data_IF_698990332372
#
_entry.id   IF_698990332372
#
_cell.length_a   1.000
_cell.length_b   1.000
_cell.length_c   1.000
_cell.angle_alpha   90.00
_cell.angle_beta   90.00
_cell.angle_gamma   90.00
#
_symmetry.space_group_name_H-M   'P 1'
#
loop_
_entity.id
_entity.type
_entity.pdbx_description
1 polymer ?
#
# COMPACT_ATOMS: atom_id res chain seq x y z
N UNK A 1 -2.38 -8.13 24.75
CA UNK A 1 -1.69 -6.82 24.06
C UNK A 1 -2.14 -5.88 24.42
N UNK A 2 -1.34 -4.78 25.41
CA UNK A 2 -1.77 -3.81 25.61
C UNK A 2 -2.02 -2.26 24.80
N UNK A 3 -3.16 -1.52 24.63
CA UNK A 3 -4.10 -0.99 23.95
C UNK A 3 -2.70 -0.03 22.97
N UNK A 4 -1.41 -0.12 23.86
CA UNK A 4 -0.49 0.89 23.80
C UNK A 4 0.30 0.60 21.97
N UNK A 5 -0.10 -0.65 21.96
CA UNK A 5 1.40 -1.29 20.77
C UNK A 5 0.80 -1.44 19.25
N UNK A 6 -0.66 -1.01 19.33
CA UNK A 6 -1.28 -0.98 17.92
C UNK A 6 -0.18 0.05 16.45
N UNK A 7 -0.39 -0.66 15.38
CA UNK A 7 0.52 0.02 14.56
C UNK A 7 -0.66 0.34 13.25
N UNK A 8 -0.42 1.45 12.97
CA UNK A 8 -1.65 1.80 11.77
C UNK A 8 -0.14 2.00 10.32
N UNK A 9 -0.69 1.06 9.45
CA UNK A 9 -0.16 0.65 8.71
C UNK A 9 -0.71 1.57 7.31
N UNK A 10 0.52 2.66 6.28
CA UNK A 10 -0.29 3.38 5.25
C UNK A 10 0.80 3.00 4.01
N UNK A 11 0.06 2.09 3.81
CA UNK A 11 1.13 1.66 2.11
C UNK A 11 0.43 2.80 0.84
N UNK A 12 1.98 3.19 -0.18
CA UNK A 12 1.63 4.38 -0.37
C UNK A 12 2.15 3.97 -1.94
N UNK A 13 2.00 4.83 -2.87
CA UNK A 13 2.48 4.27 -4.24
C UNK A 13 1.86 5.68 -5.23
N UNK A 14 2.10 6.18 -6.15
CA UNK A 14 1.70 7.23 -7.39
C UNK A 14 -0.22 7.11 -7.00
N UNK A 15 -0.74 5.82 -7.79
CA UNK A 15 -2.02 5.71 -7.91
C UNK A 15 -3.28 5.63 -6.59
N UNK A 16 -2.49 4.90 -5.90
CA UNK A 16 -2.95 3.90 -4.16
C UNK A 16 -4.09 2.95 -4.77
N UNK A 17 -4.06 2.26 -5.51
CA UNK A 17 -5.17 1.37 -6.28
C UNK A 17 -4.53 0.24 -6.82
N UNK A 18 -3.19 -0.27 -7.25
CA UNK A 18 -2.34 -1.31 -7.89
C UNK A 18 -1.50 -2.03 -6.57
N UNK A 19 -0.07 -1.77 -6.85
CA UNK A 19 0.77 -2.30 -5.60
C UNK A 19 0.12 -1.93 -3.94
N UNK A 20 -0.68 -0.55 -3.91
CA UNK A 20 -0.94 -0.41 -2.48
C UNK A 20 -1.58 -1.69 -2.08
N UNK A 21 -3.15 -1.71 -2.95
CA UNK A 21 -4.41 -2.56 -2.74
C UNK A 21 -3.28 -3.85 -2.71
N UNK A 22 -2.86 -4.55 -3.76
CA UNK A 22 -2.07 -5.60 -3.50
C UNK A 22 -1.07 -5.70 -1.91
N UNK A 23 -0.77 -5.27 -1.43
CA UNK A 23 0.07 -5.29 -0.36
C UNK A 23 -0.85 -4.62 0.70
N UNK A 24 -1.72 -4.10 1.10
CA UNK A 24 -3.11 -4.64 2.05
C UNK A 24 -3.59 -5.63 1.73
N UNK A 25 -4.17 -6.17 0.82
CA UNK A 25 -4.37 -7.91 0.62
C UNK A 25 -3.75 -8.61 1.48
N UNK A 26 -2.48 -8.86 0.84
CA UNK A 26 -1.59 -9.38 1.54
C UNK A 26 -0.82 -9.48 3.20
N UNK A 27 -1.15 -7.99 3.50
CA UNK A 27 -0.99 -7.65 4.88
C UNK A 27 -2.09 -8.44 5.76
N UNK A 28 -3.50 -8.32 5.32
CA UNK A 28 -4.46 -8.96 5.87
C UNK A 28 -4.92 -10.47 5.57
N UNK A 29 -3.73 -10.75 4.73
CA UNK A 29 -4.15 -12.18 3.90
C UNK A 29 -5.23 -12.29 3.54
N UNK A 30 -5.64 -11.43 2.71
CA UNK A 30 -7.15 -11.94 2.05
C UNK A 30 -6.65 -12.41 0.69
N UNK A 31 -5.03 -12.30 0.59
CA UNK A 31 -4.38 -13.43 -0.95
C UNK A 31 -3.44 -13.89 -0.39
N UNK A 32 -3.25 -15.47 -0.70
CA UNK A 32 -2.13 -16.30 -0.79
C UNK A 32 -1.14 -15.74 -1.30
N UNK A 33 0.25 -16.00 -0.48
CA UNK A 33 1.45 -15.93 -0.76
C UNK A 33 2.03 -17.19 -1.33
N UNK A 34 1.40 -18.10 -1.12
CA UNK A 34 2.10 -19.66 -1.31
C UNK A 34 1.42 -20.08 -2.64
N UNK A 35 1.00 -19.54 -3.84
CA UNK A 35 0.90 -19.79 -4.92
C UNK A 35 0.42 -18.91 -5.43
N UNK A 36 0.61 -18.56 -7.25
CA UNK A 36 1.18 -17.48 -8.52
C UNK A 36 -0.92 -17.43 -8.36
N UNK A 37 -1.23 -15.96 -8.07
CA UNK A 37 -2.79 -15.49 -8.20
C UNK A 37 -3.10 -15.65 -9.72
N UNK A 38 -4.15 -15.85 -9.31
CA UNK A 38 -4.69 -16.03 -10.97
C UNK A 38 -5.19 -14.88 -11.02
N UNK A 39 -6.17 -14.77 -11.91
CA UNK A 39 -6.85 -13.30 -12.49
C UNK A 39 -7.86 -13.00 -11.58
N UNK A 40 -8.39 -14.08 -11.43
CA UNK A 40 -9.47 -13.53 -10.70
C UNK A 40 -9.58 -13.10 -9.56
N UNK A 41 -8.01 -13.69 -8.33
CA UNK A 41 -7.93 -13.23 -7.52
C UNK A 41 -7.54 -11.93 -7.32
N UNK A 42 -6.82 -11.62 -8.16
CA UNK A 42 -6.18 -10.59 -8.12
C UNK A 42 -7.48 -9.38 -8.58
N UNK A 43 -8.36 -9.81 -9.34
CA UNK A 43 -9.65 -8.52 -9.74
C UNK A 43 -10.73 -8.79 -8.64
N UNK A 44 -10.26 -9.57 -7.44
CA UNK A 44 -11.31 -9.24 -6.89
C UNK A 44 -10.12 -8.93 -5.12
N UNK A 45 -9.57 -8.50 -5.67
CA UNK A 45 -8.80 -7.71 -4.52
C UNK A 45 -9.75 -6.22 -4.09
N UNK A 46 -10.13 -5.82 -3.14
CA UNK A 46 -10.55 -4.33 -2.51
C UNK A 46 -9.94 -3.17 -3.31
N UNK A 47 -10.68 -2.43 -4.08
CA UNK A 47 -9.61 -1.41 -4.25
C UNK A 47 -8.78 -1.54 -5.74
N UNK A 48 -8.73 -2.64 -6.00
CA UNK A 48 -7.29 -3.34 -7.15
C UNK A 48 -8.20 -2.65 -8.66
N UNK A 49 -7.18 -1.40 -9.02
CA UNK A 49 -7.49 -0.53 -10.01
C UNK A 49 -9.10 -0.15 -10.35
N UNK A 50 -9.97 0.65 -8.85
CA UNK A 50 -11.08 0.94 -8.59
C UNK A 50 -11.23 2.00 -7.84
N UNK A 51 -10.01 2.38 -7.56
CA UNK A 51 -9.75 4.32 -7.03
C UNK A 51 -9.04 5.03 -8.42
N UNK A 52 -10.03 6.06 -8.45
CA UNK A 52 -9.57 7.04 -9.77
C UNK A 52 -9.24 8.46 -8.99
N UNK A 53 -8.57 9.40 -10.32
CA UNK A 53 -7.75 10.36 -9.64
C UNK A 53 -8.74 11.38 -8.45
N UNK A 54 -9.43 11.58 -8.41
CA UNK A 54 -9.85 12.17 -7.08
C UNK A 54 -9.63 11.59 -5.90
N UNK A 55 -9.82 10.28 -5.88
CA UNK A 55 -9.19 9.68 -4.51
C UNK A 55 -7.37 9.98 -4.37
N UNK A 56 -6.78 10.23 -5.07
CA UNK A 56 -5.86 10.74 -4.60
C UNK A 56 -5.44 11.71 -3.71
N UNK A 57 -4.61 11.49 -2.58
CA UNK A 57 -4.63 12.12 -1.30
C UNK A 57 -5.66 11.80 -0.53
N UNK A 58 -6.64 10.89 -0.51
CA UNK A 58 -7.68 10.11 0.69
C UNK A 58 -6.76 8.96 1.16
N UNK A 59 -6.77 8.93 2.08
CA UNK A 59 -6.68 8.02 3.07
C UNK A 59 -7.43 6.46 3.04
N UNK A 60 -7.66 5.38 2.49
CA UNK A 60 -8.23 4.30 2.23
C UNK A 60 -8.22 3.42 3.07
N UNK A 61 -9.06 3.26 3.82
CA UNK A 61 -9.32 1.92 5.21
C UNK A 61 -9.34 0.75 4.69
N UNK A 62 -8.64 -0.07 4.81
CA UNK A 62 -8.55 -2.00 4.18
C UNK A 62 -9.12 -2.65 5.36
N UNK A 63 -9.03 -2.57 6.66
CA UNK A 63 -9.16 -3.55 7.49
C UNK A 63 -8.61 -3.28 8.70
N UNK A 64 -8.43 -4.70 9.90
CA UNK A 64 -7.59 -4.45 10.72
C UNK A 64 -6.77 -6.00 10.68
N UNK A 65 -5.40 -5.91 10.81
CA UNK A 65 -4.97 -8.00 10.43
C UNK A 65 -5.22 -8.23 11.71
N UNK A 66 -4.40 -9.78 11.95
CA UNK A 66 -4.46 -10.57 13.18
C UNK A 66 -4.27 -9.88 14.67
N UNK A 67 -2.54 -9.00 14.31
CA UNK A 67 -2.32 -8.36 15.71
C UNK A 67 -3.23 -7.21 16.02
N UNK A 68 -4.13 -6.67 15.58
CA UNK A 68 -5.51 -5.45 15.90
C UNK A 68 -4.59 -4.10 15.03
N UNK A 69 -3.79 -4.52 14.13
CA UNK A 69 -3.08 -3.49 13.64
C UNK A 69 -4.38 -2.90 12.25
N UNK A 70 -4.02 -1.42 12.32
CA UNK A 70 -4.95 -1.28 11.31
C UNK A 70 -4.18 -0.88 10.40
N UNK A 71 -4.85 -1.05 8.91
CA UNK A 71 -4.27 -0.89 7.26
C UNK A 71 -4.85 -0.25 6.37
N UNK A 72 -4.30 1.30 5.79
CA UNK A 72 -4.82 1.63 4.67
C UNK A 72 -3.73 1.94 3.81
N UNK A 73 -4.21 2.49 2.97
CA UNK A 73 -3.48 2.99 1.65
C UNK A 73 -3.66 4.37 1.10
N UNK A 74 -2.38 5.14 0.41
CA UNK A 74 -2.86 6.30 0.01
C UNK A 74 -2.36 6.21 -1.31
N UNK A 75 -2.77 6.84 -2.25
CA UNK A 75 -2.38 7.64 -4.14
C UNK A 75 -2.07 9.01 -3.71
N UNK A 76 -0.66 8.89 -3.61
CA UNK A 76 0.20 10.78 -3.66
C UNK A 76 0.42 11.25 -5.01
N UNK A 77 -0.10 10.69 -6.01
CA UNK A 77 0.04 11.04 -7.35
C UNK A 77 1.64 11.75 -7.52
N UNK A 78 1.77 12.55 -8.01
CA UNK A 78 2.74 13.26 -8.35
C UNK A 78 3.67 14.03 -7.14
N UNK A 79 2.60 14.42 -6.38
CA UNK A 79 2.95 15.04 -4.75
C UNK A 79 4.37 13.88 -4.24
N UNK A 80 5.30 14.75 -4.26
CA UNK A 80 6.51 14.28 -3.00
C UNK A 80 6.63 14.84 -1.96
N UNK A 81 5.69 15.84 -1.78
CA UNK A 81 5.44 16.16 -0.32
C UNK A 81 4.20 16.04 0.65
N UNK A 82 3.62 14.87 0.13
CA UNK A 82 1.93 14.56 0.69
C UNK A 82 2.89 13.43 1.68
N UNK A 83 3.69 12.92 1.42
CA UNK A 83 4.30 11.74 2.87
C UNK A 83 5.13 12.20 3.73
N UNK A 84 5.65 13.29 3.18
CA UNK A 84 6.32 14.45 4.81
C UNK A 84 5.40 14.90 5.30
N UNK A 85 4.31 15.91 4.33
CA UNK A 85 3.16 16.45 5.29
C UNK A 85 2.36 15.43 5.83
N UNK A 86 1.74 14.62 6.12
CA UNK A 86 1.36 13.29 6.72
C UNK A 86 2.32 13.17 7.72
N UNK A 87 3.83 12.50 7.68
CA UNK A 87 4.39 12.45 8.27
C UNK A 87 4.40 13.64 9.40
N UNK A 88 4.54 14.68 9.30
CA UNK A 88 4.73 16.22 10.32
C UNK A 88 3.65 16.01 10.75
N UNK A 89 2.17 15.96 10.29
CA UNK A 89 0.93 16.12 10.73
C UNK A 89 0.94 14.48 11.94
N UNK A 90 1.18 13.43 11.39
CA UNK A 90 1.13 12.42 12.48
C UNK A 90 2.43 12.60 13.85
N UNK A 91 3.41 13.37 13.80
CA UNK A 91 3.95 13.60 15.34
C UNK A 91 3.25 14.41 15.94
N UNK A 92 2.44 15.87 14.63
CA UNK A 92 1.98 16.79 15.43
C UNK A 92 0.47 16.45 16.70
N UNK A 93 -0.02 15.51 16.10
CA UNK A 93 -1.14 14.86 16.40
C UNK A 93 -0.72 13.87 17.56
N UNK A 94 0.16 13.51 17.63
CA UNK A 94 0.89 12.62 18.43
C UNK A 94 1.46 12.92 19.54
N UNK A 95 2.01 14.17 19.40
CA UNK A 95 2.58 15.46 20.55
C UNK A 95 1.36 16.07 21.17
N UNK A 96 0.11 16.07 20.65
CA UNK A 96 -0.41 17.01 21.09
C UNK A 96 -1.76 16.14 21.57
N UNK A 97 -2.20 15.18 21.49
CA UNK A 97 -2.98 14.08 21.93
C UNK A 97 -2.32 13.07 22.76
N UNK A 98 -1.06 12.83 22.95
CA UNK A 98 0.06 12.04 23.57
C UNK A 98 -0.08 10.55 23.41
N UNK A 99 -0.31 10.83 22.12
CA UNK A 99 -0.65 9.21 21.08
C UNK A 99 1.11 8.22 21.39
N UNK A 100 0.16 7.10 21.06
CA UNK A 100 1.11 5.53 21.50
C UNK A 100 1.24 4.91 20.19
N UNK A 101 0.31 4.91 19.79
CA UNK A 101 0.13 4.53 18.01
C UNK A 101 1.41 4.40 17.18
N UNK A 102 2.02 3.30 16.73
CA UNK A 102 3.18 3.72 15.77
C UNK A 102 2.60 3.57 14.34
N UNK A 103 2.91 4.94 13.35
CA UNK A 103 2.48 5.01 12.33
C UNK A 103 3.73 4.76 11.46
N UNK A 104 3.74 3.95 9.98
CA UNK A 104 4.12 3.30 9.21
C UNK A 104 3.74 3.54 8.04
N UNK A 105 4.71 4.47 7.81
CA UNK A 105 4.58 5.10 5.84
C UNK A 105 5.56 4.07 5.34
N UNK A 106 4.63 3.19 3.71
CA UNK A 106 5.22 1.99 3.41
C UNK A 106 5.13 2.34 1.78
N UNK A 107 6.22 2.54 1.48
CA UNK A 107 6.04 3.32 -0.21
C UNK A 107 6.35 1.98 -1.12
N UNK A 108 4.99 1.42 -2.02
CA UNK A 108 5.11 0.33 -2.82
C UNK A 108 5.40 0.72 -4.06
N UNK A 109 5.95 2.08 -4.30
CA UNK A 109 6.04 2.20 -5.80
C UNK A 109 7.57 1.60 -6.36
N UNK A 110 8.11 1.05 -5.58
CA UNK A 110 9.67 0.16 -6.19
C UNK A 110 9.55 -1.14 -7.03
N UNK A 111 8.06 -1.45 -6.09
CA UNK A 111 7.82 -2.79 -6.95
C UNK A 111 6.31 -2.86 -8.19
N UNK A 112 6.44 -1.67 -8.82
CA UNK A 112 5.51 -1.29 -9.47
C UNK A 112 6.47 -1.84 -11.44
N UNK A 113 5.96 -3.05 -11.71
CA UNK A 113 6.08 -3.12 -12.92
C UNK A 113 5.93 -2.85 -13.89
N UNK A 114 6.85 -2.37 -15.23
CA UNK A 114 6.21 -1.48 -16.55
C UNK A 114 4.61 -1.91 -16.80
N UNK A 115 4.27 -3.63 -16.91
CA UNK A 115 3.44 -4.01 -17.62
C UNK A 115 2.30 -3.12 -16.67
N UNK A 116 2.70 -3.05 -15.30
CA UNK A 116 1.39 -2.37 -14.48
C UNK A 116 1.13 -1.10 -14.52
N UNK A 117 2.62 -0.11 -15.03
CA UNK A 117 2.55 1.05 -15.36
C UNK A 117 1.81 1.77 -16.69
N UNK A 118 1.51 0.76 -17.57
CA UNK A 118 0.75 0.71 -18.77
C UNK A 118 -0.25 0.64 -18.88
N UNK A 119 -0.62 -0.66 -18.10
CA UNK A 119 -1.81 -1.10 -17.93
C UNK A 119 -2.88 -0.18 -17.06
N UNK A 120 -2.51 0.77 -16.23
CA UNK A 120 -2.95 1.65 -15.33
C UNK A 120 -2.84 3.00 -16.36
N UNK A 121 -2.17 3.37 -16.98
CA UNK A 121 -2.41 4.56 -17.91
C UNK A 121 -3.58 3.90 -18.90
N UNK A 122 -3.61 3.03 -19.83
CA UNK A 122 -4.61 2.55 -20.69
C UNK A 122 -6.36 1.83 -19.76
N UNK A 123 -5.91 0.98 -18.47
CA UNK A 123 -7.14 1.35 -17.91
C UNK A 123 -7.90 2.73 -17.34
N UNK A 124 -7.39 3.72 -16.97
CA UNK A 124 -7.12 4.56 -16.01
C UNK A 124 -7.76 6.05 -16.61
N UNK A 125 -6.89 6.10 -17.28
CA UNK A 125 -6.47 7.04 -18.25
C UNK A 125 -7.11 7.39 -19.80
N UNK A 126 -7.09 6.24 -20.47
CA UNK A 126 -7.52 5.94 -21.56
C UNK A 126 -8.79 5.16 -21.62
N UNK A 127 -9.23 4.80 -20.56
CA UNK A 127 -10.30 4.00 -20.34
C UNK A 127 -10.88 2.88 -21.50
N UNK A 128 -9.33 2.00 -21.63
CA UNK A 128 -9.57 1.02 -22.47
C UNK A 128 -9.15 -0.32 -21.87
N UNK A 129 -10.06 -0.77 -21.17
CA UNK A 129 -10.12 -2.00 -20.13
C UNK A 129 -9.67 -3.26 -21.08
N UNK A 130 -10.17 -3.55 -22.05
CA UNK A 130 -9.35 -4.44 -23.17
C UNK A 130 -8.20 -4.73 -23.09
N UNK A 131 -7.24 -3.78 -23.69
CA UNK A 131 -6.11 -3.69 -22.85
C UNK A 131 -5.46 -3.59 -21.24
N UNK A 132 -6.11 -2.45 -20.63
CA UNK A 132 -5.77 -1.96 -20.00
C UNK A 132 -5.56 -3.37 -18.72
N UNK A 133 -6.67 -3.88 -18.17
CA UNK A 133 -7.17 -5.28 -17.56
C UNK A 133 -5.92 -5.95 -17.66
N UNK A 134 -5.63 -6.61 -18.63
CA UNK A 134 -4.73 -8.31 -18.89
C UNK A 134 -3.21 -7.55 -18.10
N UNK A 135 -2.92 -6.18 -18.78
CA UNK A 135 -1.81 -5.47 -18.61
C UNK A 135 -1.72 -5.68 -16.78
N UNK A 136 -2.57 -4.93 -16.30
CA UNK A 136 -2.45 -5.12 -14.85
C UNK A 136 -2.15 -6.48 -14.27
N UNK A 137 -3.62 -7.16 -14.63
CA UNK A 137 -3.03 -8.98 -14.46
C UNK A 137 -1.80 -9.21 -14.48
N UNK A 138 -1.28 -8.81 -15.44
CA UNK A 138 0.05 -9.75 -16.08
C UNK A 138 1.46 -8.56 -14.97
N UNK A 139 0.92 -7.28 -14.60
CA UNK A 139 1.83 -6.67 -13.79
C UNK A 139 2.01 -7.01 -12.07
N UNK A 140 0.45 -7.64 -11.82
CA UNK A 140 0.38 -8.14 -10.36
C UNK A 140 0.93 -9.22 -10.43
N UNK A 141 0.97 -10.32 -11.41
CA UNK A 141 2.04 -11.51 -11.26
C UNK A 141 3.06 -11.06 -11.12
N UNK A 142 3.93 -10.64 -12.08
CA UNK A 142 5.29 -10.32 -12.15
C UNK A 142 5.58 -10.01 -10.47
N UNK A 143 5.08 -8.73 -9.73
CA UNK A 143 5.33 -8.14 -8.81
C UNK A 143 4.48 -9.27 -7.26
N UNK A 144 3.70 -9.83 -7.30
CA UNK A 144 3.29 -10.31 -6.62
C UNK A 144 3.95 -10.75 -5.29
N UNK A 145 5.46 -11.77 -5.40
CA UNK A 145 6.58 -11.71 -4.24
C UNK A 145 7.44 -10.99 -4.43
N UNK A 146 7.25 -9.43 -4.26
CA UNK A 146 8.25 -8.74 -4.12
C UNK A 146 6.99 -7.80 -3.00
N UNK A 147 6.36 -7.67 -3.50
CA UNK A 147 4.97 -7.13 -2.73
C UNK A 147 5.08 -7.71 -1.13
N UNK A 148 4.53 -9.09 -1.25
CA UNK A 148 4.67 -9.79 -0.31
C UNK A 148 5.95 -10.17 0.54
N UNK A 149 6.83 -9.44 -0.14
CA UNK A 149 8.36 -9.50 0.72
C UNK A 149 8.46 -7.97 1.40
N UNK A 150 7.73 -6.80 0.84
CA UNK A 150 7.69 -5.82 0.87
C UNK A 150 6.88 -5.57 2.36
N UNK A 151 6.04 -6.60 2.11
CA UNK A 151 5.14 -6.71 3.29
C UNK A 151 5.44 -7.25 4.56
N UNK A 152 6.18 -8.03 4.82
CA UNK A 152 6.71 -8.27 5.84
C UNK A 152 8.17 -7.52 5.95
N UNK A 153 8.82 -7.27 5.54
CA UNK A 153 10.20 -6.34 5.69
C UNK A 153 8.67 -4.71 6.81
N UNK A 154 8.24 -4.55 6.12
CA UNK A 154 7.51 -3.31 6.90
C UNK A 154 7.04 -3.58 7.93
N UNK A 155 6.46 -4.96 8.30
CA UNK A 155 5.84 -5.88 9.58
C UNK A 155 7.41 -5.46 10.28
N UNK A 156 8.57 -5.71 9.99
CA UNK A 156 9.10 -6.16 10.26
C UNK A 156 10.01 -4.77 10.46
N UNK A 157 9.92 -3.18 10.19
CA UNK A 157 10.32 -2.29 10.87
C UNK A 157 9.73 -2.04 11.91
N UNK A 158 8.07 -1.94 11.45
CA UNK A 158 7.56 -1.74 12.68
C UNK A 158 7.54 -2.48 13.97
N UNK A 159 8.34 -3.47 14.32
CA UNK A 159 8.49 -4.15 15.16
C UNK A 159 9.56 -3.71 16.16
N UNK A 160 10.79 -3.32 14.96
CA UNK A 160 12.12 -2.97 15.52
C UNK A 160 12.45 -1.64 15.55
N UNK A 161 11.45 -0.77 15.25
CA UNK A 161 11.95 0.84 15.04
C UNK A 161 11.20 1.18 16.47
N UNK A 162 12.31 1.63 16.98
CA UNK A 162 11.85 3.12 18.22
C UNK A 162 11.13 4.33 17.88
N UNK A 163 10.82 4.69 16.75
CA UNK A 163 10.34 5.84 16.21
C UNK A 163 8.81 5.60 16.32
N UNK A 164 7.86 6.96 16.49
CA UNK A 164 6.53 6.90 16.85
C UNK A 164 6.17 7.04 15.32
N UNK A 165 6.64 7.28 14.37
CA UNK A 165 6.41 7.75 13.20
C UNK A 165 8.10 7.52 12.08
N UNK A 166 7.15 6.26 10.78
CA UNK A 166 8.38 5.61 10.57
C UNK A 166 8.16 5.86 8.85
N UNK A 167 8.85 6.15 8.17
CA UNK A 167 8.83 6.24 6.46
C UNK A 167 9.87 5.24 6.02
N UNK A 168 9.28 4.43 5.07
CA UNK A 168 10.33 3.54 4.35
C UNK A 168 10.23 3.91 2.86
N UNK A 169 11.25 4.00 2.44
CA UNK A 169 11.49 4.27 0.98
C UNK A 169 10.97 3.04 -0.04
N UNK A 170 11.95 1.82 0.85
CA UNK A 170 11.92 0.38 0.28
C UNK A 170 12.85 0.19 -1.03
N UNK A 171 13.74 1.11 -1.14
CA UNK A 171 14.28 1.14 -2.50
C UNK A 171 15.24 0.12 -2.47
N UNK A 172 15.24 -1.05 -2.09
CA UNK A 172 15.81 -1.95 -2.28
C UNK A 172 15.12 -3.29 -2.54
N UNK A 173 13.66 -3.11 -3.48
CA UNK A 173 13.24 -3.82 -3.79
C UNK A 173 12.68 -2.84 -5.88
N UNK A 174 13.72 -2.22 -6.28
CA UNK A 174 13.71 -1.28 -7.69
C UNK A 174 14.72 -2.99 -8.05
#
# INVERSE_FOLDING_TARGET
MKKDDRVIYIYNDFGGTHTTALAAAYHLKKISADHKLTKAEILAVPFFNKLNSSDMGKIIYHGIDDEGNSVYTVGRGTSKHLVPALNNLSLLLQQKYKGTEKIIFSNTSPTVPFAMTIGGLCSRWLKIDLIGVPLLVLGAKQCCQDINRLVASTKKAARTSEKNVTVLQNNSFK
#
